data_IF_637553220469
#
_entry.id   IF_637553220469
#
_cell.length_a   1.000
_cell.length_b   1.000
_cell.length_c   1.000
_cell.angle_alpha   90.00
_cell.angle_beta   90.00
_cell.angle_gamma   90.00
#
_symmetry.space_group_name_H-M   'P 1'
#
loop_
_entity.id
_entity.type
_entity.pdbx_description
1 polymer ?
#
# COMPACT_ATOMS: atom_id res chain seq x y z
N UNK A 1 -4.83 11.44 -14.73
CA UNK A 1 -5.03 10.70 -13.54
C UNK A 1 -3.52 9.98 -12.37
N UNK A 2 -3.79 10.88 -11.24
CA UNK A 2 -2.42 10.35 -10.49
C UNK A 2 -2.54 8.67 -10.15
N UNK A 3 -1.38 7.97 -10.35
CA UNK A 3 -1.15 7.00 -9.73
C UNK A 3 0.40 6.43 -8.75
N UNK A 4 -0.16 6.14 -7.91
CA UNK A 4 0.88 5.93 -6.32
C UNK A 4 1.00 4.42 -5.99
N UNK A 5 2.75 3.86 -6.23
CA UNK A 5 3.11 2.97 -5.20
C UNK A 5 3.74 2.99 -4.39
N UNK A 6 3.12 2.47 -3.67
CA UNK A 6 3.73 2.26 -1.94
C UNK A 6 3.86 0.74 -1.44
N UNK A 7 5.16 0.78 -1.15
CA UNK A 7 5.68 -0.48 -0.81
C UNK A 7 6.60 -0.37 0.21
N UNK A 8 6.17 -1.29 1.23
CA UNK A 8 6.74 -1.83 2.86
C UNK A 8 7.65 -2.90 2.32
N UNK A 9 8.77 -3.40 3.23
CA UNK A 9 9.53 -4.33 3.74
C UNK A 9 8.95 -4.87 5.08
N UNK A 10 8.27 -5.91 5.03
CA UNK A 10 8.15 -6.29 6.55
C UNK A 10 9.05 -7.07 7.14
N UNK A 11 9.77 -7.55 6.45
CA UNK A 11 11.13 -7.81 7.58
C UNK A 11 11.33 -7.73 8.93
N UNK A 12 11.77 -6.29 9.36
CA UNK A 12 11.38 -5.59 10.91
C UNK A 12 10.48 -4.84 11.10
N UNK A 13 9.28 -5.49 10.30
CA UNK A 13 8.22 -4.68 10.90
C UNK A 13 7.31 -5.46 11.98
N UNK A 14 6.71 -4.01 12.84
CA UNK A 14 5.82 -4.74 13.75
C UNK A 14 5.07 -5.38 13.70
N UNK A 15 4.56 -6.06 12.35
CA UNK A 15 3.40 -6.77 11.85
C UNK A 15 3.50 -7.33 10.88
N UNK A 16 2.29 -8.36 10.88
CA UNK A 16 2.85 -9.55 9.74
C UNK A 16 1.89 -9.19 8.63
N UNK A 17 2.01 -10.31 7.40
CA UNK A 17 0.82 -9.99 6.13
C UNK A 17 -0.37 -10.49 6.75
N UNK A 18 -0.43 -11.61 7.57
CA UNK A 18 -1.59 -12.03 7.83
C UNK A 18 -2.60 -10.82 8.58
N UNK A 19 -2.09 -10.43 9.73
CA UNK A 19 -2.45 -9.49 10.78
C UNK A 19 -2.65 -8.22 9.76
N UNK A 20 -1.49 -7.84 8.71
CA UNK A 20 -2.39 -6.57 7.68
C UNK A 20 -3.93 -6.86 7.11
N UNK A 21 -3.68 -8.43 6.42
CA UNK A 21 -5.12 -8.99 5.76
C UNK A 21 -6.45 -8.80 6.22
N UNK A 22 -6.19 -9.23 8.21
CA UNK A 22 -7.76 -9.24 8.68
C UNK A 22 -7.62 -7.60 9.33
N UNK A 23 -6.72 -6.68 9.33
CA UNK A 23 -6.94 -4.68 9.55
C UNK A 23 -7.39 -4.46 8.79
N UNK A 24 -6.71 -4.33 7.27
CA UNK A 24 -6.94 -3.54 6.39
C UNK A 24 -8.53 -3.15 5.75
N UNK A 25 -8.89 -2.29 5.63
CA UNK A 25 -10.20 -1.97 4.66
C UNK A 25 -9.64 -2.26 3.28
N UNK A 26 -11.07 -2.63 2.75
CA UNK A 26 -11.17 -2.45 1.30
C UNK A 26 -10.99 -1.33 0.19
N UNK A 27 -10.75 -1.28 -0.44
CA UNK A 27 -9.91 0.02 -1.44
C UNK A 27 -11.15 -0.01 -1.94
N UNK A 28 -11.49 1.89 -2.53
CA UNK A 28 -12.12 2.32 -3.76
C UNK A 28 -11.91 1.04 -5.07
N UNK A 29 -12.38 0.94 -6.28
CA UNK A 29 -11.90 0.59 -7.53
C UNK A 29 -11.47 2.07 -8.25
N UNK A 30 -10.10 1.99 -9.12
CA UNK A 30 -9.02 0.79 -9.22
C UNK A 30 -8.04 0.78 -8.09
N UNK A 31 -8.54 1.18 -6.64
CA UNK A 31 -7.35 1.16 -6.16
C UNK A 31 -6.82 -0.34 -5.66
N UNK A 32 -5.70 -0.99 -5.51
CA UNK A 32 -5.86 -2.39 -4.79
C UNK A 32 -4.64 -2.50 -3.62
N UNK A 33 -4.94 -3.10 -2.60
CA UNK A 33 -3.67 -3.81 -1.74
C UNK A 33 -2.61 -4.80 -2.99
N UNK A 34 -1.82 -4.73 -2.78
CA UNK A 34 -0.73 -5.90 -3.33
C UNK A 34 0.07 -6.41 -2.23
N UNK A 35 0.55 -7.51 -2.61
CA UNK A 35 0.70 -8.78 -1.54
C UNK A 35 1.88 -9.14 -2.23
N UNK A 36 3.07 -9.47 -1.45
CA UNK A 36 4.60 -10.59 -2.20
C UNK A 36 5.29 -11.20 -0.65
N UNK A 37 4.14 -12.10 -0.75
CA UNK A 37 4.63 -13.10 0.41
C UNK A 37 6.36 -13.48 0.46
N UNK A 38 6.62 -13.99 -0.80
CA UNK A 38 7.82 -14.91 -0.98
C UNK A 38 9.40 -13.73 -0.39
N UNK A 39 8.56 -12.38 -0.59
CA UNK A 39 9.49 -11.43 -0.29
C UNK A 39 9.64 -11.02 1.15
N UNK A 40 8.20 -10.97 1.47
CA UNK A 40 7.89 -10.52 2.65
C UNK A 40 7.54 -8.70 2.53
N UNK A 41 6.28 -8.33 1.08
CA UNK A 41 6.59 -7.20 1.11
C UNK A 41 4.89 -7.20 0.86
N UNK A 42 4.45 -6.10 1.69
CA UNK A 42 3.14 -5.19 1.25
C UNK A 42 2.92 -3.96 0.84
N UNK A 43 2.42 -3.23 -0.12
CA UNK A 43 2.17 -1.91 -0.64
C UNK A 43 0.32 -1.56 -0.97
N UNK A 44 0.60 -0.76 -1.46
CA UNK A 44 -0.81 -0.09 -2.47
C UNK A 44 -0.73 0.50 -3.79
N UNK A 45 -1.31 -0.38 -4.34
CA UNK A 45 -1.41 0.92 -5.87
C UNK A 45 -2.43 1.80 -6.03
N UNK A 46 -2.42 3.34 -5.89
CA UNK A 46 -3.70 4.20 -5.50
C UNK A 46 -3.48 4.77 -6.49
N UNK A 47 -5.13 4.98 -6.50
CA UNK A 47 -5.49 5.78 -7.75
C UNK A 47 -6.30 7.56 -7.43
N UNK A 48 -6.01 8.13 -7.85
CA UNK A 48 -6.97 9.09 -7.56
C UNK A 48 -6.42 11.03 -7.37
N UNK A 49 -5.91 12.04 -7.04
CA UNK A 49 -5.48 13.16 -6.96
C UNK A 49 -4.53 12.98 -5.25
N UNK A 50 -5.72 12.46 -4.87
CA UNK A 50 -5.26 12.06 -3.50
C UNK A 50 -4.89 10.32 -2.82
N UNK A 51 -4.11 10.15 -1.95
CA UNK A 51 -3.77 9.28 -1.36
C UNK A 51 -4.77 8.62 -0.27
N UNK A 52 -5.20 6.96 -0.54
CA UNK A 52 -6.44 6.64 -0.02
C UNK A 52 -6.41 7.05 1.87
N UNK A 53 -6.59 7.16 2.83
CA UNK A 53 -6.78 7.19 4.39
C UNK A 53 -6.07 5.89 4.56
N UNK A 54 -7.00 5.07 4.12
CA UNK A 54 -6.36 3.51 4.54
C UNK A 54 -5.10 3.09 4.46
N UNK A 55 -4.06 3.97 3.45
CA UNK A 55 -2.66 3.57 3.02
C UNK A 55 -2.14 4.56 4.75
N UNK A 56 -2.82 5.72 5.31
CA UNK A 56 -2.19 5.86 6.51
C UNK A 56 -2.77 4.83 7.22
N UNK A 57 -3.65 4.58 7.48
CA UNK A 57 -3.65 3.20 8.71
C UNK A 57 -2.75 1.89 8.46
N UNK A 58 -2.19 1.44 7.59
CA UNK A 58 -1.67 0.79 6.89
C UNK A 58 0.13 0.86 6.92
N UNK A 59 0.70 2.23 6.81
CA UNK A 59 1.31 3.24 7.30
C UNK A 59 1.31 2.89 8.82
N UNK A 60 0.44 3.37 9.94
CA UNK A 60 0.49 3.23 11.41
C UNK A 60 0.70 1.99 11.95
N UNK A 61 0.02 0.70 11.19
CA UNK A 61 0.04 -0.86 11.48
C UNK A 61 1.43 -1.63 11.74
N UNK A 62 2.00 -1.09 10.28
CA UNK A 62 3.60 -0.94 9.82
C UNK A 62 4.58 -0.33 11.10
N UNK A 63 4.02 1.40 11.40
CA UNK A 63 5.06 1.74 11.99
C UNK A 63 6.51 2.66 11.24
N UNK A 64 5.91 2.13 9.86
CA UNK A 64 7.44 2.88 9.42
C UNK A 64 6.94 3.25 8.53
N UNK A 65 7.87 4.37 7.25
CA UNK A 65 7.52 4.97 5.98
C UNK A 65 7.42 3.96 4.95
N UNK A 66 7.10 3.90 4.13
CA UNK A 66 7.27 3.04 2.60
C UNK A 66 8.81 2.90 1.97
N UNK A 67 9.57 2.00 1.75
CA UNK A 67 10.59 2.08 0.96
C UNK A 67 10.41 2.41 -0.17
N UNK A 68 9.42 2.15 -1.05
CA UNK A 68 9.31 3.09 -2.31
C UNK A 68 7.79 3.60 -2.27
N UNK A 69 7.87 4.71 -2.41
CA UNK A 69 7.15 5.69 -2.96
C UNK A 69 7.21 6.46 -4.25
N UNK A 70 6.32 5.71 -5.14
CA UNK A 70 6.49 6.45 -6.29
C UNK A 70 5.31 6.70 -7.08
N UNK A 71 5.24 8.18 -7.77
CA UNK A 71 3.86 8.70 -8.12
C UNK A 71 3.91 8.79 -9.69
N UNK A 72 3.19 8.85 -10.27
CA UNK A 72 2.65 8.71 -11.87
C UNK A 72 1.73 9.35 -12.54
N UNK A 73 1.45 10.21 -13.74
CA UNK A 73 0.86 10.10 -14.65
C UNK A 73 0.38 9.40 -14.96
N UNK A 74 -1.31 8.55 -15.39
CA UNK A 74 -1.56 7.48 -16.03
C UNK A 74 -2.00 8.41 -16.96
N UNK A 75 -1.78 7.17 -18.29
CA UNK A 75 -2.67 7.93 -19.38
C UNK A 75 -3.71 7.41 -19.72
N UNK A 76 -5.12 7.93 -19.74
CA UNK A 76 -5.96 7.26 -19.73
C UNK A 76 -5.67 6.39 -21.68
N UNK A 77 -6.55 5.27 -21.05
CA UNK A 77 -6.00 4.46 -22.15
C UNK A 77 -8.06 3.66 -22.91
#
# INVERSE_FOLDING_TARGET
>A
MIVRVLIWNLFDSKTTIDELRNALVSLEPPSTWIWNEANERFGILAFGDELPEAAGWARDLIGEEPDVYEEFDALEI
#
